data_IF_815570769147
#
_entry.id   IF_815570769147
#
_cell.length_a   1.000
_cell.length_b   1.000
_cell.length_c   1.000
_cell.angle_alpha   90.00
_cell.angle_beta   90.00
_cell.angle_gamma   90.00
#
_symmetry.space_group_name_H-M   'P 1'
#
loop_
_entity.id
_entity.type
_entity.pdbx_description
1 polymer ?
#
# COMPACT_ATOMS: atom_id res chain seq x y z
N UNK A 1 7.16 5.00 -14.38
CA UNK A 1 5.65 5.25 -14.98
C UNK A 1 6.40 6.34 -15.88
N UNK A 2 5.66 6.71 -17.08
CA UNK A 2 5.67 7.28 -17.72
C UNK A 2 4.30 8.44 -17.72
N UNK A 3 4.60 9.73 -18.52
CA UNK A 3 3.46 10.97 -18.41
C UNK A 3 3.54 11.39 -19.23
N UNK A 4 2.72 12.05 -20.41
CA UNK A 4 2.13 13.20 -21.38
C UNK A 4 1.32 13.84 -20.64
N UNK A 5 1.71 15.50 -20.48
CA UNK A 5 0.91 16.56 -20.10
C UNK A 5 0.35 17.72 -20.58
N UNK A 6 -1.03 17.75 -21.11
CA UNK A 6 -1.35 19.11 -21.79
C UNK A 6 -2.13 19.97 -21.37
N UNK A 7 -1.16 21.16 -21.55
CA UNK A 7 -1.66 22.32 -20.11
C UNK A 7 -2.47 23.10 -21.01
N UNK A 8 -3.33 23.71 -20.69
CA UNK A 8 -4.24 24.88 -21.02
C UNK A 8 -5.01 24.23 -22.09
N UNK A 9 -5.95 22.88 -21.91
CA UNK A 9 -6.40 22.46 -22.63
C UNK A 9 -7.84 22.82 -23.69
N UNK A 10 -8.54 23.54 -22.42
CA UNK A 10 -10.00 24.52 -22.62
C UNK A 10 -9.46 26.20 -22.86
N UNK A 11 -8.26 26.53 -22.05
CA UNK A 11 -7.83 28.05 -22.19
C UNK A 11 -8.33 28.50 -21.11
N UNK A 12 -8.43 28.01 -19.71
CA UNK A 12 -8.68 28.22 -18.37
C UNK A 12 -7.67 27.50 -17.53
N UNK A 13 -6.34 27.08 -17.99
CA UNK A 13 -5.57 26.26 -17.07
C UNK A 13 -5.61 25.49 -16.84
N UNK A 14 -6.59 24.31 -17.40
CA UNK A 14 -6.86 22.96 -17.33
C UNK A 14 -5.53 22.27 -17.65
N UNK A 15 -4.94 21.30 -16.79
CA UNK A 15 -4.24 20.31 -17.42
C UNK A 15 -4.83 18.91 -17.64
N UNK A 16 -4.26 18.09 -18.85
CA UNK A 16 -5.07 16.65 -19.00
C UNK A 16 -3.74 15.88 -19.24
N UNK A 17 -3.74 15.00 -18.40
CA UNK A 17 -2.51 13.95 -18.64
C UNK A 17 -3.38 12.69 -18.79
N UNK A 18 -2.16 11.58 -19.46
CA UNK A 18 -2.26 10.21 -19.66
C UNK A 18 -0.97 9.94 -18.84
N UNK A 19 -0.90 8.74 -18.14
CA UNK A 19 -0.21 8.30 -17.27
C UNK A 19 0.07 6.57 -17.61
N UNK A 20 0.74 5.88 -18.37
CA UNK A 20 1.44 4.66 -18.54
C UNK A 20 2.32 3.92 -17.19
N UNK A 21 1.45 3.28 -16.23
CA UNK A 21 1.78 2.30 -15.25
C UNK A 21 2.32 1.24 -15.45
N UNK A 22 3.85 0.72 -15.54
CA UNK A 22 4.76 -0.55 -15.48
C UNK A 22 5.10 -0.53 -14.18
N UNK A 23 5.08 -2.21 -13.61
CA UNK A 23 5.94 -2.80 -12.46
C UNK A 23 5.74 -4.22 -12.85
N UNK A 24 7.47 -4.51 -12.71
CA UNK A 24 7.65 -5.95 -12.98
C UNK A 24 8.26 -6.10 -11.58
N UNK A 25 7.60 -7.55 -10.97
CA UNK A 25 8.38 -7.69 -9.71
C UNK A 25 8.76 -9.08 -9.70
N UNK A 26 10.10 -9.17 -9.93
CA UNK A 26 11.03 -10.21 -9.60
C UNK A 26 11.83 -10.38 -8.45
N UNK A 27 11.71 -11.76 -8.23
CA UNK A 27 12.44 -12.18 -6.82
C UNK A 27 13.29 -13.17 -6.99
N UNK A 28 14.23 -13.19 -6.81
CA UNK A 28 15.61 -14.34 -6.35
C UNK A 28 16.07 -14.23 -5.25
N UNK A 29 15.95 -15.42 -4.53
CA UNK A 29 16.27 -16.22 -3.55
C UNK A 29 15.09 -16.89 -2.54
N UNK A 30 16.11 -17.94 -2.02
CA UNK A 30 14.99 -18.69 -0.96
C UNK A 30 14.64 -19.81 -1.28
N UNK A 31 15.31 -20.64 -1.13
CA UNK A 31 15.08 -22.13 -1.46
C UNK A 31 14.90 -23.16 -2.77
N UNK A 32 14.93 -24.25 -2.55
CA UNK A 32 15.20 -25.23 -3.78
C UNK A 32 13.49 -24.97 -5.11
N UNK A 33 13.00 -24.53 -4.41
CA UNK A 33 11.92 -24.53 -5.21
C UNK A 33 11.10 -23.43 -5.17
N UNK A 34 11.94 -22.12 -5.29
CA UNK A 34 11.41 -20.54 -5.88
C UNK A 34 11.12 -20.48 -7.10
N UNK A 35 9.76 -20.51 -7.30
CA UNK A 35 9.68 -20.64 -9.08
C UNK A 35 9.47 -19.17 -9.22
N UNK A 36 10.63 -19.00 -10.02
CA UNK A 36 10.45 -17.09 -10.38
C UNK A 36 8.98 -16.60 -10.58
N UNK A 37 8.98 -15.88 -9.20
CA UNK A 37 7.88 -15.33 -9.14
C UNK A 37 7.46 -13.98 -10.08
N UNK A 38 7.18 -13.91 -11.38
CA UNK A 38 7.09 -13.21 -12.55
C UNK A 38 5.55 -12.56 -12.32
N UNK A 39 5.64 -11.42 -11.72
CA UNK A 39 4.72 -10.77 -11.51
C UNK A 39 4.70 -9.32 -12.38
N UNK A 40 3.61 -9.33 -13.04
CA UNK A 40 3.77 -7.26 -13.75
C UNK A 40 2.17 -6.90 -13.74
N UNK A 41 2.47 -5.83 -13.75
CA UNK A 41 0.97 -4.90 -13.27
C UNK A 41 1.35 -3.91 -14.40
N UNK A 42 0.23 -3.71 -15.25
CA UNK A 42 0.80 -2.46 -16.00
C UNK A 42 -0.93 -1.47 -16.10
N UNK A 43 -0.71 -0.27 -16.26
CA UNK A 43 -1.71 0.80 -16.27
C UNK A 43 -1.36 1.82 -16.48
N UNK A 44 -3.18 2.76 -17.29
CA UNK A 44 -3.11 3.42 -17.97
C UNK A 44 -4.07 3.72 -17.01
N UNK A 45 -3.72 5.54 -17.21
CA UNK A 45 -4.91 6.26 -16.61
C UNK A 45 -4.94 7.61 -17.00
N UNK A 46 -6.13 8.36 -17.61
CA UNK A 46 -5.98 9.80 -17.98
C UNK A 46 -6.54 10.64 -17.24
N UNK A 47 -6.35 12.14 -16.52
CA UNK A 47 -7.11 12.75 -15.86
C UNK A 47 -6.79 14.26 -16.21
N UNK A 48 -7.93 14.57 -15.79
CA UNK A 48 -7.92 16.21 -16.41
C UNK A 48 -8.62 17.27 -14.95
N UNK A 49 -7.73 18.08 -14.71
CA UNK A 49 -7.21 19.09 -13.72
C UNK A 49 -7.41 20.51 -13.96
N UNK A 50 -8.74 20.47 -13.39
CA UNK A 50 -8.66 22.01 -13.07
C UNK A 50 -8.45 22.73 -11.83
N UNK A 51 -7.74 23.98 -12.12
CA UNK A 51 -7.46 25.13 -11.39
C UNK A 51 -8.14 25.88 -10.58
N UNK A 52 -9.34 24.98 -10.37
CA UNK A 52 -10.77 25.90 -9.48
C UNK A 52 -11.55 24.42 -8.94
N UNK A 53 -12.83 24.60 -7.79
CA UNK A 53 -13.90 23.65 -7.61
C UNK A 53 -14.70 24.08 -9.08
N UNK A 54 -14.87 22.72 -9.60
CA UNK A 54 -15.86 22.89 -10.87
C UNK A 54 -17.26 22.26 -10.37
N UNK A 55 -17.75 21.36 -9.16
CA UNK A 55 -18.96 21.27 -8.59
C UNK A 55 -18.38 20.61 -7.51
N UNK A 56 -19.66 21.22 -6.24
CA UNK A 56 -20.82 21.80 -6.91
C UNK A 56 -20.18 23.35 -7.06
N UNK A 57 -21.02 24.19 -7.77
CA UNK A 57 -20.40 25.29 -8.29
C UNK A 57 -20.66 26.07 -6.65
N UNK A 58 -20.05 26.83 -5.87
CA UNK A 58 -20.22 27.10 -4.59
C UNK A 58 -19.85 29.18 -5.06
N UNK A 59 -20.19 29.36 -5.63
CA UNK A 59 -20.89 30.69 -6.53
C UNK A 59 -18.67 31.61 -6.84
N UNK A 60 -18.99 32.83 -7.16
CA UNK A 60 -17.94 33.13 -6.97
C UNK A 60 -16.96 33.92 -6.30
N UNK A 61 -16.76 32.87 -5.18
CA UNK A 61 -15.58 32.82 -4.39
C UNK A 61 -14.58 32.70 -4.73
N UNK A 62 -13.89 33.24 -4.86
CA UNK A 62 -12.38 33.01 -4.95
C UNK A 62 -11.76 32.48 -3.64
N UNK A 63 -11.24 31.29 -3.80
CA UNK A 63 -10.52 30.70 -2.38
C UNK A 63 -9.29 31.61 -2.54
N UNK A 64 -8.88 31.60 -1.07
CA UNK A 64 -7.55 32.43 -0.34
C UNK A 64 -6.85 31.97 -0.62
N UNK A 65 -6.68 30.47 -1.17
CA UNK A 65 -5.45 29.21 -0.68
C UNK A 65 -6.08 28.36 -2.62
N UNK A 66 -5.03 27.55 -3.01
CA UNK A 66 -4.85 27.16 -3.97
C UNK A 66 -6.24 25.68 -4.00
N UNK A 67 -6.64 25.56 -5.00
CA UNK A 67 -7.85 24.62 -5.00
C UNK A 67 -7.94 24.11 -6.34
N UNK A 68 -8.38 23.00 -6.57
CA UNK A 68 -8.58 22.58 -7.49
C UNK A 68 -9.63 21.02 -7.94
N UNK A 69 -9.24 20.56 -9.07
CA UNK A 69 -10.59 19.53 -9.34
C UNK A 69 -10.03 18.68 -9.83
N UNK A 70 -9.84 17.63 -9.43
CA UNK A 70 -9.38 16.33 -10.73
C UNK A 70 -10.28 15.30 -11.20
N UNK A 71 -10.92 15.24 -12.09
CA UNK A 71 -11.71 13.83 -12.81
C UNK A 71 -10.25 13.00 -13.41
N UNK A 72 -10.34 11.35 -12.95
CA UNK A 72 -9.35 10.61 -13.37
C UNK A 72 -10.19 9.37 -13.59
N UNK A 73 -9.88 9.03 -14.55
CA UNK A 73 -10.29 7.47 -15.00
C UNK A 73 -9.14 6.42 -15.55
N UNK A 74 -9.11 5.20 -15.15
CA UNK A 74 -7.86 4.74 -15.00
C UNK A 74 -7.99 3.07 -14.99
N UNK A 75 -7.48 2.21 -16.07
CA UNK A 75 -7.71 0.74 -16.36
C UNK A 75 -6.15 -0.07 -15.58
N UNK A 76 -5.92 -0.51 -14.83
CA UNK A 76 -4.79 -1.75 -14.19
C UNK A 76 -5.01 -3.26 -14.85
N UNK A 77 -4.35 -3.81 -14.79
CA UNK A 77 -4.35 -5.03 -14.96
C UNK A 77 -3.37 -5.91 -14.01
N UNK A 78 -3.14 -6.21 -13.11
CA UNK A 78 -2.27 -7.53 -12.55
C UNK A 78 -2.57 -8.81 -13.07
N UNK A 79 -0.78 -9.28 -13.69
CA UNK A 79 -1.00 -10.39 -13.65
C UNK A 79 0.12 -10.95 -12.75
N UNK A 80 -0.38 -12.77 -12.34
CA UNK A 80 0.05 -13.06 -11.54
C UNK A 80 0.39 -14.08 -11.86
N UNK A 81 1.78 -14.31 -12.65
CA UNK A 81 2.07 -15.55 -14.09
C UNK A 81 1.35 -16.78 -12.87
N UNK A 82 0.83 -17.44 -14.24
CA UNK A 82 0.13 -18.91 -13.79
C UNK A 82 -0.67 -18.85 -12.47
N UNK A 83 -1.58 -18.40 -11.97
CA UNK A 83 -2.19 -17.95 -10.76
C UNK A 83 -3.58 -17.28 -11.84
N UNK A 84 -3.78 -15.82 -11.28
CA UNK A 84 -4.46 -15.22 -11.86
C UNK A 84 -4.32 -14.03 -12.48
N UNK A 85 -5.11 -13.42 -13.38
CA UNK A 85 -5.26 -11.87 -14.06
C UNK A 85 -6.40 -11.39 -13.07
N UNK A 86 -6.12 -9.73 -12.45
CA UNK A 86 -6.99 -9.10 -12.15
C UNK A 86 -7.21 -8.08 -12.76
N UNK A 87 -8.27 -7.71 -13.40
CA UNK A 87 -8.46 -6.33 -14.26
C UNK A 87 -9.12 -5.66 -13.54
N UNK A 88 -8.69 -4.48 -12.54
CA UNK A 88 -9.24 -3.51 -12.25
C UNK A 88 -9.34 -2.25 -13.02
N UNK A 89 -10.33 -1.62 -12.97
CA UNK A 89 -10.81 -0.27 -13.98
C UNK A 89 -12.15 0.38 -12.96
N UNK A 90 -11.83 1.79 -13.07
CA UNK A 90 -12.75 3.08 -12.88
C UNK A 90 -12.67 4.27 -12.71
N UNK A 91 -12.55 4.90 -12.04
CA UNK A 91 -12.62 6.46 -11.68
C UNK A 91 -13.09 7.09 -11.33
N UNK A 92 -12.85 8.53 -10.30
CA UNK A 92 -12.46 8.91 -9.28
C UNK A 92 -12.81 10.67 -9.47
N UNK A 93 -13.40 11.42 -8.89
CA UNK A 93 -13.35 12.91 -8.87
C UNK A 93 -12.45 13.13 -7.49
N UNK A 94 -11.85 14.11 -7.54
CA UNK A 94 -11.21 14.45 -6.37
C UNK A 94 -10.81 15.94 -6.23
N UNK A 95 -10.96 16.58 -5.27
CA UNK A 95 -11.03 18.30 -4.53
C UNK A 95 -9.81 18.28 -3.41
N UNK A 96 -8.86 19.06 -4.27
CA UNK A 96 -7.65 19.27 -3.37
C UNK A 96 -7.57 20.65 -3.26
N UNK A 97 -7.09 21.25 -1.56
CA UNK A 97 -7.38 22.36 -0.90
C UNK A 97 -5.94 22.62 -0.63
N UNK A 98 -5.30 23.27 -0.49
CA UNK A 98 -4.03 23.65 0.03
C UNK A 98 -4.12 24.94 0.46
N UNK A 99 -4.35 24.93 1.70
CA UNK A 99 -5.08 26.54 3.04
C UNK A 99 -3.76 27.20 3.53
N UNK A 100 -2.65 26.27 3.66
CA UNK A 100 -1.57 26.51 3.57
C UNK A 100 -0.43 26.32 3.58
N UNK A 101 1.01 26.66 3.25
CA UNK A 101 1.90 25.70 2.73
C UNK A 101 2.75 24.61 2.69
N UNK A 102 1.91 24.00 4.22
CA UNK A 102 2.26 23.15 4.85
C UNK A 102 0.88 22.05 5.52
N UNK A 103 0.11 22.61 4.73
CA UNK A 103 -0.85 21.31 4.71
C UNK A 103 -2.26 21.59 3.57
N UNK A 104 -2.38 19.76 3.13
CA UNK A 104 -3.21 19.94 1.83
C UNK A 104 -4.48 18.81 2.69
N UNK A 105 -5.76 19.35 1.84
CA UNK A 105 -6.55 18.23 2.03
C UNK A 105 -6.85 18.16 1.23
N UNK A 106 -7.61 16.53 0.51
CA UNK A 106 -7.91 15.83 -0.53
C UNK A 106 -9.04 15.53 -0.30
N UNK A 107 -10.19 15.68 -0.93
CA UNK A 107 -11.88 15.18 -0.50
C UNK A 107 -11.98 14.50 -2.00
N UNK A 108 -12.07 12.87 -1.97
CA UNK A 108 -12.63 12.35 -2.89
C UNK A 108 -14.00 11.65 -2.70
N UNK A 109 -15.36 12.42 -3.33
CA UNK A 109 -16.79 12.32 -2.54
C UNK A 109 -16.93 10.75 -3.50
N UNK A 110 -16.65 10.81 -4.57
CA UNK A 110 -16.68 9.70 -5.56
C UNK A 110 -15.36 8.90 -6.34
N UNK A 111 -15.50 7.82 -5.80
CA UNK A 111 -14.19 6.88 -5.77
C UNK A 111 -14.74 5.34 -6.49
N UNK A 112 -14.98 4.98 -7.92
CA UNK A 112 -15.69 3.65 -8.44
C UNK A 112 -14.50 2.72 -8.58
N UNK A 113 -14.27 1.48 -8.38
CA UNK A 113 -13.46 0.91 -8.80
C UNK A 113 -14.43 -0.63 -8.71
N UNK A 114 -13.88 -0.94 -9.87
CA UNK A 114 -14.39 -2.42 -10.60
C UNK A 114 -13.29 -3.75 -10.69
N UNK A 115 -12.95 -4.49 -9.96
CA UNK A 115 -12.06 -5.52 -10.11
C UNK A 115 -12.65 -6.87 -10.38
N UNK A 116 -12.29 -7.28 -11.88
CA UNK A 116 -12.58 -8.50 -12.23
C UNK A 116 -11.26 -9.53 -12.60
N UNK A 117 -12.12 -10.65 -11.70
CA UNK A 117 -10.85 -11.99 -12.02
C UNK A 117 -11.01 -12.38 -13.07
N UNK A 118 -9.89 -12.53 -13.80
CA UNK A 118 -10.16 -12.96 -15.76
C UNK A 118 -9.59 -14.25 -15.44
N UNK A 119 -8.47 -14.95 -15.57
CA UNK A 119 -8.06 -15.56 -15.62
C UNK A 119 -7.83 -16.97 -13.87
N UNK A 120 -8.30 -18.05 -13.80
CA UNK A 120 -7.86 -18.57 -12.91
C UNK A 120 -7.10 -20.13 -13.32
N UNK A 121 -5.95 -20.19 -13.13
CA UNK A 121 -5.64 -21.96 -13.17
C UNK A 121 -6.11 -22.82 -11.84
N UNK A 122 -5.82 -24.04 -12.30
CA UNK A 122 -6.42 -25.13 -11.81
C UNK A 122 -5.71 -25.27 -10.60
N UNK A 123 -4.44 -24.94 -10.19
CA UNK A 123 -3.99 -24.69 -9.02
C UNK A 123 -4.34 -23.68 -8.20
N UNK A 124 -4.53 -22.59 -8.35
CA UNK A 124 -5.40 -21.34 -7.63
C UNK A 124 -6.65 -21.81 -7.25
N UNK A 125 -7.16 -22.40 -8.22
CA UNK A 125 -8.82 -22.88 -7.45
C UNK A 125 -8.51 -24.05 -6.45
N UNK A 126 -7.30 -24.86 -5.97
CA UNK A 126 -6.95 -25.57 -5.50
C UNK A 126 -6.92 -24.36 -4.06
N UNK A 127 -6.23 -23.88 -4.26
CA UNK A 127 -5.78 -22.74 -3.21
C UNK A 127 -7.01 -21.92 -2.49
N UNK A 128 -7.64 -21.52 -3.59
CA UNK A 128 -9.20 -20.98 -3.23
C UNK A 128 -10.19 -22.25 -2.46
N UNK A 129 -10.11 -23.16 -2.44
CA UNK A 129 -10.86 -24.69 -2.03
C UNK A 129 -10.41 -24.50 -0.97
N UNK A 130 -9.22 -24.35 -0.76
CA UNK A 130 -8.15 -24.63 0.95
C UNK A 130 -8.15 -23.25 1.55
N UNK A 131 -8.70 -22.09 1.38
CA UNK A 131 -8.69 -20.95 1.45
C UNK A 131 -9.97 -20.04 0.80
N UNK A 132 -11.18 -20.60 1.37
CA UNK A 132 -12.41 -19.70 0.78
C UNK A 132 -12.69 -17.98 0.96
N UNK A 133 -11.87 -17.76 2.07
CA UNK A 133 -11.70 -16.42 2.46
C UNK A 133 -10.72 -15.57 1.63
N UNK A 134 -9.74 -16.11 1.29
CA UNK A 134 -9.05 -15.61 -0.11
C UNK A 134 -9.69 -15.67 -1.32
N UNK A 135 -10.62 -16.43 -1.41
CA UNK A 135 -10.90 -16.91 -2.76
C UNK A 135 -12.27 -15.67 -2.88
N UNK A 136 -12.81 -15.54 -1.85
CA UNK A 136 -14.31 -14.46 -1.58
C UNK A 136 -13.85 -12.74 -1.67
N UNK A 137 -12.28 -12.13 -1.63
CA UNK A 137 -11.48 -11.18 -1.33
C UNK A 137 -11.23 -11.43 -2.86
N UNK A 138 -10.92 -11.74 -3.65
CA UNK A 138 -10.73 -12.01 -5.20
C UNK A 138 -11.83 -12.28 -6.00
N UNK A 139 -13.00 -12.54 -5.96
CA UNK A 139 -14.05 -12.02 -6.51
C UNK A 139 -14.53 -11.27 -7.12
N UNK A 140 -14.93 -11.05 -8.44
CA UNK A 140 -15.02 -9.96 -8.61
C UNK A 140 -16.40 -9.17 -8.22
N UNK A 141 -15.86 -7.71 -7.56
CA UNK A 141 -16.27 -6.52 -6.70
C UNK A 141 -16.35 -5.30 -7.40
N UNK A 142 -17.62 -5.00 -6.99
CA UNK A 142 -17.69 -3.88 -7.23
C UNK A 142 -17.57 -2.38 -5.99
N UNK A 143 -16.32 -1.39 -6.12
CA UNK A 143 -16.00 -0.92 -4.82
C UNK A 143 -16.19 0.51 -4.61
N UNK A 144 -17.55 1.15 -4.63
CA UNK A 144 -17.91 2.14 -4.66
C UNK A 144 -17.30 2.96 -2.93
N UNK A 145 -16.17 3.78 -3.11
CA UNK A 145 -15.81 4.66 -2.18
C UNK A 145 -15.53 6.37 -1.79
N UNK A 146 -15.77 6.59 -1.00
CA UNK A 146 -15.46 8.01 -0.38
C UNK A 146 -14.27 7.70 0.09
N UNK A 147 -13.00 8.98 -0.06
CA UNK A 147 -11.93 9.21 0.40
C UNK A 147 -11.62 10.70 1.06
N UNK A 148 -11.04 10.43 1.90
CA UNK A 148 -10.40 11.85 2.30
C UNK A 148 -9.00 11.68 3.33
N UNK A 149 -8.31 12.60 2.45
CA UNK A 149 -6.95 12.39 2.94
C UNK A 149 -6.21 13.74 3.43
N UNK A 150 -5.50 13.63 4.64
CA UNK A 150 -4.95 15.02 5.09
C UNK A 150 -3.04 15.14 5.02
N UNK A 151 -2.45 15.78 4.30
CA UNK A 151 -1.33 16.12 4.41
C UNK A 151 -0.62 16.95 4.84
N UNK A 152 0.57 17.09 5.65
CA UNK A 152 1.16 18.00 6.51
C UNK A 152 2.40 17.66 5.86
N UNK A 153 3.04 18.74 5.22
CA UNK A 153 4.56 18.56 4.92
C UNK A 153 5.47 19.76 5.10
N UNK A 154 6.08 19.92 6.19
CA UNK A 154 6.82 21.00 6.18
C UNK A 154 8.13 21.42 5.58
N UNK A 155 8.36 20.42 4.42
CA UNK A 155 10.07 20.26 3.94
C UNK A 155 9.79 21.60 3.42
N UNK A 156 9.27 22.04 2.34
CA UNK A 156 9.38 23.32 1.92
C UNK A 156 8.99 24.75 2.31
N UNK A 157 8.91 24.56 4.21
CA UNK A 157 8.92 25.87 5.04
C UNK A 157 10.44 26.65 5.18
N UNK A 158 10.78 27.74 5.00
CA UNK A 158 11.55 28.85 5.56
C UNK A 158 12.07 28.42 7.28
N UNK A 159 13.54 27.59 6.72
CA UNK A 159 13.79 27.50 8.50
C UNK A 159 13.84 25.93 8.66
N UNK A 160 13.09 25.00 8.40
CA UNK A 160 12.99 24.01 8.66
C UNK A 160 14.25 23.25 8.57
N UNK A 161 14.84 22.79 9.58
CA UNK A 161 16.36 22.22 9.60
C UNK A 161 15.61 20.09 9.36
N UNK A 162 14.66 19.67 9.92
CA UNK A 162 14.52 18.64 10.40
C UNK A 162 12.84 18.62 9.97
N UNK A 163 12.54 18.56 7.91
CA UNK A 163 11.08 18.05 8.31
C UNK A 163 10.53 16.81 8.48
N UNK A 164 9.34 17.12 8.50
CA UNK A 164 8.13 16.29 8.93
C UNK A 164 7.12 16.42 7.61
N UNK A 165 6.68 15.02 7.74
CA UNK A 165 5.88 14.76 6.56
C UNK A 165 4.79 13.45 7.22
N UNK A 166 3.58 13.88 7.11
CA UNK A 166 2.25 13.48 8.04
C UNK A 166 1.20 13.09 6.64
N UNK A 167 0.80 11.83 6.63
CA UNK A 167 -0.75 12.09 5.82
C UNK A 167 -1.58 10.58 6.52
N UNK A 168 -2.52 11.03 6.43
CA UNK A 168 -3.82 10.14 7.26
C UNK A 168 -4.90 9.99 6.13
N UNK A 169 -5.23 8.95 5.76
CA UNK A 169 -6.17 8.67 4.65
C UNK A 169 -7.56 7.98 4.80
N UNK A 170 -8.03 8.41 4.85
CA UNK A 170 -9.59 7.32 5.15
C UNK A 170 -10.68 7.25 4.36
N UNK A 171 -10.77 5.75 4.14
CA UNK A 171 -11.79 5.36 2.89
C UNK A 171 -12.61 4.49 3.47
N UNK A 172 -14.39 4.89 3.15
CA UNK A 172 -15.23 4.54 3.57
C UNK A 172 -15.84 3.90 2.21
N UNK A 173 -16.02 2.62 2.20
CA UNK A 173 -16.36 2.12 0.80
C UNK A 173 -18.22 1.76 1.39
N UNK A 174 -18.64 1.69 0.12
CA UNK A 174 -20.26 0.63 0.02
C UNK A 174 -21.04 1.42 1.38
N UNK A 175 -20.93 2.28 2.17
CA UNK A 175 -21.48 2.60 3.30
C UNK A 175 -22.75 3.79 2.93
N UNK A 176 -22.29 4.47 1.85
CA UNK A 176 -23.48 5.47 1.11
C UNK A 176 -24.36 4.57 0.28
N UNK A 177 -24.16 3.67 -0.58
CA UNK A 177 -25.04 2.36 -0.91
C UNK A 177 -25.80 1.78 -0.04
N UNK A 178 -25.44 1.69 0.82
CA UNK A 178 -25.84 0.89 1.78
C UNK A 178 -26.87 1.51 2.83
N UNK A 179 -26.49 2.95 2.56
CA UNK A 179 -27.41 4.31 3.76
C UNK A 179 -28.73 4.44 2.55
N UNK A 180 -28.64 4.50 0.78
CA UNK A 180 -29.32 4.76 0.08
C UNK A 180 -30.54 3.39 -0.20
N UNK A 181 -29.35 2.00 -0.22
CA UNK A 181 -30.97 0.63 0.41
C UNK A 181 -31.67 0.84 1.40
N UNK A 182 -31.21 1.46 2.86
CA UNK A 182 -31.84 1.40 3.84
C UNK A 182 -32.84 2.31 3.34
N UNK A 183 -32.75 3.31 2.60
CA UNK A 183 -33.65 4.42 2.75
C UNK A 183 -35.06 4.16 1.69
N UNK A 184 -34.81 2.80 0.86
CA UNK A 184 -35.55 1.42 0.11
C UNK A 184 -36.14 0.40 1.28
N UNK A 185 -35.68 0.63 2.39
CA UNK A 185 -36.66 -0.24 3.38
C UNK A 185 -35.73 -1.67 3.54
N UNK A 186 -34.53 -1.75 3.01
CA UNK A 186 -33.47 -2.24 2.84
C UNK A 186 -32.09 -2.85 4.25
N UNK A 187 -32.41 -3.55 5.34
CA UNK A 187 -31.13 -3.10 6.01
C UNK A 187 -29.82 -3.01 5.68
N UNK A 188 -29.58 -2.05 6.72
CA UNK A 188 -27.66 -1.35 6.38
C UNK A 188 -26.93 -2.31 6.21
N UNK A 189 -27.01 -3.26 7.35
CA UNK A 189 -25.86 -4.60 7.52
C UNK A 189 -26.27 -5.81 6.48
N UNK A 190 -27.33 -5.79 5.69
CA UNK A 190 -28.08 -6.98 4.80
C UNK A 190 -27.10 -7.67 4.17
N UNK A 191 -26.26 -8.75 4.38
CA UNK A 191 -25.52 -9.22 3.15
C UNK A 191 -26.24 -9.49 1.70
N UNK A 192 -25.17 -10.11 0.45
CA UNK A 192 -25.53 -10.22 -0.90
C UNK A 192 -26.64 -9.07 -1.30
N UNK A 193 -26.36 -7.70 -1.07
CA UNK A 193 -26.91 -6.01 -1.68
C UNK A 193 -25.88 -6.33 -2.90
N UNK A 194 -26.70 -6.17 -4.18
CA UNK A 194 -25.98 -5.72 -5.03
C UNK A 194 -26.28 -4.18 -6.10
N UNK A 195 -24.73 -3.56 -6.40
CA UNK A 195 -25.55 -2.59 -7.36
C UNK A 195 -24.44 -3.20 -9.02
N UNK A 196 -25.24 -2.83 -9.72
CA UNK A 196 -25.20 -3.44 -11.37
C UNK A 196 -25.37 -4.91 -11.10
N UNK A 197 -25.69 -5.58 -10.96
CA UNK A 197 -26.25 -6.56 -9.88
C UNK A 197 -24.47 -7.44 -10.11
N UNK A 198 -23.77 -6.91 -9.48
CA UNK A 198 -22.26 -7.27 -9.18
C UNK A 198 -22.17 -7.27 -7.32
N UNK A 199 -22.05 -7.87 -6.39
CA UNK A 199 -21.57 -7.71 -5.12
C UNK A 199 -20.63 -6.36 -4.87
N UNK A 200 -20.85 -5.16 -4.02
CA UNK A 200 -20.14 -4.56 -3.52
C UNK A 200 -19.33 -4.62 -2.10
N UNK A 201 -18.45 -3.84 -1.85
CA UNK A 201 -17.24 -4.15 -0.87
C UNK A 201 -17.97 -2.97 0.12
N UNK A 202 -18.25 -3.16 1.63
CA UNK A 202 -18.47 -2.45 2.71
C UNK A 202 -17.27 -2.44 3.40
N UNK A 203 -16.73 -1.88 3.90
CA UNK A 203 -15.62 -1.08 4.85
C UNK A 203 -15.44 0.04 5.22
N UNK A 204 -14.43 0.38 6.59
CA UNK A 204 -14.06 1.40 6.54
C UNK A 204 -12.31 1.11 6.68
N UNK A 205 -11.22 1.85 6.05
CA UNK A 205 -10.13 1.85 5.96
C UNK A 205 -9.57 3.16 6.40
N UNK A 206 -8.51 3.09 7.48
CA UNK A 206 -7.54 3.79 7.51
C UNK A 206 -6.41 3.68 7.44
N UNK A 207 -5.59 4.43 6.68
CA UNK A 207 -3.94 4.58 6.68
C UNK A 207 -3.43 5.70 6.61
N UNK A 208 -2.29 5.62 7.70
CA UNK A 208 -1.84 6.39 8.20
C UNK A 208 -0.03 6.36 7.90
N UNK A 209 0.82 7.50 8.22
CA UNK A 209 1.75 7.57 7.74
C UNK A 209 2.85 8.75 8.03
N UNK A 210 3.55 8.48 9.00
CA UNK A 210 4.39 9.52 9.63
C UNK A 210 5.83 9.23 9.07
N UNK A 211 6.65 10.64 8.49
CA UNK A 211 7.97 10.27 8.52
C UNK A 211 8.76 11.52 9.05
N UNK A 212 10.24 11.90 9.30
CA UNK A 212 10.79 12.54 9.88
C UNK A 212 12.50 12.50 9.45
N UNK A 213 12.68 13.37 9.17
CA UNK A 213 14.40 14.01 8.60
C UNK A 213 15.06 14.51 9.57
N UNK A 214 15.53 13.97 10.39
CA UNK A 214 16.44 14.34 11.02
C UNK A 214 18.33 15.07 10.58
N UNK A 215 18.21 15.85 10.20
CA UNK A 215 19.47 16.80 9.72
C UNK A 215 20.77 16.94 10.78
N UNK A 216 21.46 15.64 10.87
CA UNK A 216 22.13 16.14 12.57
C UNK A 216 23.54 17.20 11.88
N UNK A 217 23.80 16.75 10.89
CA UNK A 217 24.91 17.87 9.97
C UNK A 217 25.05 17.76 8.37
N UNK A 218 25.71 18.36 7.65
CA UNK A 218 25.39 18.06 6.13
C UNK A 218 25.77 16.84 5.95
N UNK A 219 26.20 15.87 6.71
CA UNK A 219 27.14 14.63 6.08
C UNK A 219 26.21 13.49 6.71
N UNK A 220 25.57 13.98 8.23
CA UNK A 220 24.87 12.72 8.33
C UNK A 220 22.96 12.92 8.53
N UNK A 221 22.92 12.23 8.22
CA UNK A 221 20.96 11.80 8.73
C UNK A 221 20.25 10.90 8.98
N UNK A 222 19.47 11.12 9.66
CA UNK A 222 18.51 10.47 10.38
C UNK A 222 17.09 10.48 9.75
N UNK A 223 16.90 9.19 8.84
CA UNK A 223 15.33 9.15 8.56
C UNK A 223 14.56 7.90 9.28
N UNK A 224 13.54 8.37 9.86
CA UNK A 224 12.45 7.61 10.62
C UNK A 224 10.95 7.79 9.62
N UNK A 225 10.53 6.88 9.76
CA UNK A 225 9.28 6.49 9.05
C UNK A 225 8.25 5.80 10.40
N UNK A 226 7.27 5.70 10.57
CA UNK A 226 5.97 4.82 11.00
C UNK A 226 4.65 4.60 10.19
N UNK A 227 4.37 3.44 10.13
CA UNK A 227 3.09 3.50 9.15
C UNK A 227 2.36 2.29 9.84
N UNK A 228 0.82 2.98 9.61
CA UNK A 228 -0.49 1.79 10.44
C UNK A 228 -1.66 2.25 9.34
N UNK A 229 -2.06 0.77 9.12
CA UNK A 229 -3.43 0.59 8.40
C UNK A 229 -4.37 -0.01 9.10
N UNK A 230 -5.33 0.35 9.15
CA UNK A 230 -6.79 -0.79 9.53
C UNK A 230 -7.86 -0.89 9.02
N UNK A 231 -7.93 -1.82 8.55
CA UNK A 231 -9.44 -1.96 7.68
C UNK A 231 -10.65 -2.66 7.74
N UNK A 232 -11.46 -2.60 8.43
CA UNK A 232 -13.04 -3.49 8.88
C UNK A 232 -14.20 -3.33 7.90
N UNK A 233 -14.14 -4.58 7.78
CA UNK A 233 -15.57 -5.32 6.52
C UNK A 233 -16.33 -5.45 7.71
N UNK A 234 -17.62 -4.70 7.06
CA UNK A 234 -18.88 -5.49 7.48
C UNK A 234 -20.00 -5.08 6.29
N UNK A 235 -21.19 -5.42 6.97
CA UNK A 235 -22.36 -5.42 6.22
C UNK A 235 -22.37 -6.29 4.97
N UNK A 236 -22.56 -5.87 3.82
CA UNK A 236 -22.22 -6.35 2.79
C UNK A 236 -20.91 -7.48 2.47
N UNK A 237 -19.69 -7.05 3.05
CA UNK A 237 -19.10 -8.11 2.83
C UNK A 237 -18.43 -7.68 3.65
N UNK A 238 -18.02 -9.20 4.67
CA UNK A 238 -17.43 -9.66 5.74
C UNK A 238 -15.54 -9.92 5.55
N UNK A 239 -15.57 -10.08 4.08
CA UNK A 239 -13.97 -10.22 4.11
C UNK A 239 -13.66 -9.09 3.03
N UNK A 240 -12.94 -8.41 3.27
CA UNK A 240 -12.25 -7.46 2.52
C UNK A 240 -11.57 -7.53 1.10
N UNK A 241 -11.66 -6.73 -0.04
CA UNK A 241 -11.23 -7.10 -0.81
C UNK A 241 -9.62 -7.05 -1.11
N UNK A 242 -9.25 -8.01 -2.06
CA UNK A 242 -7.93 -8.57 -2.01
C UNK A 242 -6.68 -6.79 -2.11
N UNK A 243 -7.14 -6.32 -3.12
CA UNK A 243 -6.38 -4.82 -3.50
C UNK A 243 -6.52 -4.20 -2.58
N UNK A 244 -7.32 -3.98 -1.21
CA UNK A 244 -7.32 -2.89 -0.13
C UNK A 244 -6.95 -3.45 0.66
N UNK A 245 -6.34 -4.87 1.18
CA UNK A 245 -5.56 -5.46 2.23
C UNK A 245 -4.30 -4.94 2.06
N UNK A 246 -3.90 -5.00 3.69
CA UNK A 246 -2.43 -5.03 3.82
C UNK A 246 -1.04 -6.09 3.23
N UNK A 247 -0.39 -5.35 2.81
CA UNK A 247 1.03 -6.40 3.22
C UNK A 247 2.41 -5.85 3.42
N UNK A 248 3.30 -6.24 3.96
CA UNK A 248 4.67 -6.04 4.03
C UNK A 248 5.81 -6.42 3.62
N UNK A 249 7.12 -6.08 3.84
CA UNK A 249 8.23 -6.83 3.00
C UNK A 249 8.68 -5.66 1.66
N UNK A 250 10.14 -5.88 1.20
CA UNK A 250 10.66 -5.45 0.16
C UNK A 250 11.23 -4.17 0.38
N UNK A 251 11.18 -3.51 -0.43
CA UNK A 251 12.45 -2.38 -0.55
C UNK A 251 11.86 -0.97 0.10
N UNK A 252 10.72 -0.91 0.37
CA UNK A 252 10.19 0.28 0.66
C UNK A 252 9.77 0.18 1.87
N UNK A 253 9.25 -1.30 2.55
CA UNK A 253 8.91 -1.83 3.56
C UNK A 253 10.33 -2.15 4.73
N UNK A 254 9.81 -3.47 5.07
CA UNK A 254 10.98 -4.11 5.57
C UNK A 254 12.20 -4.52 4.64
N UNK A 255 13.17 -3.92 4.41
CA UNK A 255 14.00 -4.19 4.04
C UNK A 255 14.74 -6.35 4.26
N UNK A 256 14.96 -6.72 5.13
CA UNK A 256 15.11 -8.02 4.97
C UNK A 256 14.53 -9.15 4.33
N UNK A 257 13.33 -8.81 4.50
CA UNK A 257 12.04 -9.62 3.66
C UNK A 257 11.47 -9.34 2.23
N UNK A 258 11.51 -10.28 1.74
CA UNK A 258 10.84 -10.57 0.30
C UNK A 258 9.24 -9.88 0.45
N UNK A 259 8.48 -9.17 -0.52
CA UNK A 259 6.88 -8.81 -0.75
C UNK A 259 6.29 -9.67 -0.13
N UNK A 260 5.66 -9.68 0.87
CA UNK A 260 4.34 -10.59 1.02
C UNK A 260 5.02 -11.34 1.46
N UNK A 261 5.96 -11.77 2.16
CA UNK A 261 6.82 -13.15 2.74
C UNK A 261 6.60 -13.05 4.34
N UNK A 262 5.57 -12.00 4.96
CA UNK A 262 5.72 -12.31 6.25
C UNK A 262 4.13 -11.97 6.55
N UNK A 263 4.04 -12.56 7.98
CA UNK A 263 2.15 -12.53 8.41
C UNK A 263 1.27 -13.05 7.50
N UNK A 264 0.13 -13.21 7.96
CA UNK A 264 -0.85 -12.37 8.77
C UNK A 264 -0.16 -13.09 10.29
N UNK A 265 0.12 -12.05 11.53
CA UNK A 265 0.30 -12.31 12.49
C UNK A 265 1.47 -13.33 12.50
N UNK A 266 1.23 -14.48 13.61
CA UNK A 266 2.38 -15.40 13.59
C UNK A 266 1.95 -16.55 12.46
N UNK A 267 0.93 -16.12 11.94
CA UNK A 267 0.82 -17.16 10.66
C UNK A 267 1.76 -17.78 9.67
N UNK A 268 2.83 -18.39 9.36
CA UNK A 268 3.20 -19.26 8.42
C UNK A 268 3.04 -20.37 7.58
N UNK A 269 2.10 -20.21 6.13
CA UNK A 269 2.16 -21.36 5.56
C UNK A 269 3.19 -22.11 5.13
N UNK A 270 2.42 -23.86 5.45
CA UNK A 270 3.67 -24.68 4.93
C UNK A 270 3.94 -24.41 3.31
N UNK A 271 5.46 -24.95 3.40
CA UNK A 271 5.77 -24.02 2.23
C UNK A 271 5.61 -24.52 0.76
N UNK A 272 3.97 -24.13 0.35
CA UNK A 272 3.37 -23.84 -0.69
C UNK A 272 4.21 -23.00 -1.21
N UNK A 273 4.21 -23.14 -2.94
CA UNK A 273 4.33 -22.23 -4.43
C UNK A 273 3.82 -21.00 -3.71
N UNK A 274 2.14 -20.98 -2.61
CA UNK A 274 1.63 -20.33 -2.85
C UNK A 274 1.41 -18.87 -1.50
N UNK A 275 2.53 -19.34 -1.02
CA UNK A 275 2.11 -18.56 0.48
C UNK A 275 1.89 -17.11 0.65
N UNK A 276 2.43 -16.96 -0.70
CA UNK A 276 2.28 -15.04 -0.93
C UNK A 276 0.94 -14.81 -1.00
N UNK A 277 -0.16 -15.65 -1.13
CA UNK A 277 -1.13 -15.07 -1.52
C UNK A 277 -2.02 -14.92 -0.27
N UNK A 278 -1.66 -15.60 0.84
CA UNK A 278 -2.61 -15.54 2.20
C UNK A 278 -1.58 -14.66 3.03
N UNK A 279 -0.49 -14.58 2.87
CA UNK A 279 0.51 -13.10 3.35
C UNK A 279 -0.39 -11.99 3.45
N UNK A 280 -1.10 -11.71 3.74
CA UNK A 280 -2.23 -10.30 3.47
C UNK A 280 -2.86 -9.99 4.85
N UNK A 281 -3.22 -8.50 5.53
CA UNK A 281 -3.56 -8.15 6.64
C UNK A 281 -4.90 -7.29 6.78
N UNK A 282 -5.20 -6.74 7.42
CA UNK A 282 -6.78 -6.24 7.80
C UNK A 282 -5.96 -5.21 8.65
N UNK A 283 -5.11 -5.18 9.50
CA UNK A 283 -4.22 -4.53 10.28
C UNK A 283 -2.96 -4.30 9.81
N UNK A 284 -2.21 -2.94 9.68
CA UNK A 284 -0.63 -3.37 9.29
C UNK A 284 0.67 -2.46 10.57
N UNK A 285 1.13 -2.69 10.61
CA UNK A 285 2.14 -1.53 11.57
C UNK A 285 3.91 -2.04 10.83
N UNK A 286 4.29 -0.98 10.26
CA UNK A 286 5.51 -0.46 9.96
C UNK A 286 6.34 0.38 10.73
N UNK A 287 7.80 0.09 11.24
CA UNK A 287 8.41 1.29 11.34
C UNK A 287 10.32 1.15 10.81
N UNK A 288 10.87 2.43 10.43
CA UNK A 288 11.62 2.15 9.64
C UNK A 288 12.77 3.22 10.53
N UNK A 289 14.19 2.55 10.14
CA UNK A 289 14.77 3.99 11.44
C UNK A 289 16.06 3.70 9.77
N UNK A 290 16.84 5.02 9.47
CA UNK A 290 17.74 4.49 8.41
C UNK A 290 19.16 5.68 9.08
N UNK A 291 19.81 5.55 9.27
CA UNK A 291 21.10 6.17 9.50
C UNK A 291 22.00 6.38 8.08
N UNK A 292 22.11 7.91 7.25
CA UNK A 292 22.61 8.10 6.25
C UNK A 292 23.59 8.93 6.61
N UNK A 293 25.05 8.36 6.00
CA UNK A 293 26.34 9.34 5.77
C UNK A 293 27.07 9.08 4.66
N UNK A 294 27.19 10.50 4.31
CA UNK A 294 28.01 10.85 3.07
C UNK A 294 29.12 9.87 3.45
N UNK A 295 29.88 9.20 2.13
CA UNK A 295 30.72 8.15 2.00
C UNK A 295 32.04 9.53 0.86
N UNK A 296 31.51 9.77 -0.06
CA UNK A 296 32.37 10.70 -1.09
C UNK A 296 31.32 11.10 -2.04
N UNK A 297 31.22 12.67 -2.18
CA UNK A 297 30.56 13.26 -3.01
C UNK A 297 29.43 13.33 -3.10
N UNK A 298 28.51 12.24 -4.00
CA UNK A 298 27.42 11.62 -4.63
C UNK A 298 26.65 10.30 -4.08
N UNK A 299 27.98 10.02 -3.35
CA UNK A 299 27.77 8.21 -2.66
C UNK A 299 27.53 8.32 -1.23
N UNK A 300 26.82 8.22 -1.18
CA UNK A 300 26.12 8.23 0.48
C UNK A 300 25.93 6.20 0.95
N UNK A 301 26.39 6.06 2.17
CA UNK A 301 26.02 4.97 2.52
C UNK A 301 24.84 4.92 3.81
N UNK A 302 24.35 3.68 4.29
CA UNK A 302 23.00 3.91 5.10
C UNK A 302 23.33 2.48 5.69
N UNK A 303 22.79 2.77 7.14
CA UNK A 303 22.59 1.44 8.07
C UNK A 303 20.92 1.53 8.62
N UNK A 304 20.61 0.08 8.37
CA UNK A 304 19.02 0.69 8.78
C UNK A 304 18.22 -0.60 9.96
N UNK A 305 17.31 -0.40 9.98
CA UNK A 305 16.87 -1.24 11.69
C UNK A 305 15.24 -0.99 10.95
N UNK A 306 14.47 -1.80 10.49
CA UNK A 306 12.85 -1.86 9.99
C UNK A 306 12.22 -2.83 10.53
N UNK A 307 11.30 -2.70 11.11
CA UNK A 307 9.99 -3.65 11.77
C UNK A 307 9.13 -3.37 11.49
N UNK A 308 8.23 -4.45 11.29
CA UNK A 308 6.50 -4.64 11.25
C UNK A 308 6.16 -5.67 10.90
N UNK A 309 4.55 -5.82 10.79
CA UNK A 309 3.90 -7.20 10.21
C UNK A 309 2.50 -6.37 9.62
N UNK A 310 1.72 -7.63 9.44
CA UNK A 310 0.42 -7.64 8.90
C UNK A 310 -0.28 -8.32 10.01
N UNK A 311 -1.89 -8.69 10.17
CA UNK A 311 -2.25 -8.86 11.16
C UNK A 311 -3.82 -9.31 10.32
N UNK A 312 -4.95 -10.15 10.92
CA UNK A 312 -6.20 -9.92 11.07
C UNK A 312 -6.80 -9.40 11.74
N UNK A 313 -7.79 -8.27 11.94
CA UNK A 313 -8.84 -7.88 12.35
C UNK A 313 -9.68 -8.67 12.71
N UNK A 314 -10.28 -10.32 12.35
CA UNK A 314 -11.16 -11.13 12.43
C UNK A 314 -10.31 -12.12 12.68
N UNK A 315 -10.63 -13.72 13.41
CA UNK A 315 -10.14 -14.43 13.30
C UNK A 315 -10.35 -15.44 12.20
N UNK A 316 -9.58 -16.12 11.71
CA UNK A 316 -9.75 -16.76 10.19
C UNK A 316 -9.23 -18.22 11.04
N UNK A 317 -9.82 -19.29 10.51
CA UNK A 317 -9.40 -20.45 11.06
C UNK A 317 -8.72 -21.25 10.04
N UNK A 318 -8.52 -20.73 8.82
CA UNK A 318 -7.27 -21.66 7.57
C UNK A 318 -6.32 -20.36 7.75
N UNK A 319 -6.01 -19.69 8.93
CA UNK A 319 -5.02 -18.62 9.10
C UNK A 319 -4.37 -19.02 10.93
N UNK A 320 -4.14 -19.81 11.48
CA UNK A 320 -4.12 -19.86 12.97
C UNK A 320 -3.08 -18.52 13.47
N UNK A 321 -3.14 -18.24 14.34
CA UNK A 321 -2.31 -17.20 14.31
C UNK A 321 -2.17 -15.75 13.91
N UNK A 322 -2.92 -15.75 13.22
CA UNK A 322 -2.88 -14.59 12.28
C UNK A 322 -3.53 -12.85 12.91
N UNK A 323 -4.70 -13.63 14.31
CA UNK A 323 -4.94 -12.44 14.62
C UNK A 323 -4.57 -11.33 15.36
N UNK A 324 -4.88 -10.36 15.27
CA UNK A 324 -4.45 -8.97 16.53
C UNK A 324 -4.44 -9.33 17.50
N UNK A 325 -3.97 -9.84 18.45
CA UNK A 325 -3.63 -9.85 19.99
C UNK A 325 -2.51 -9.32 20.64
N UNK A 326 -3.03 -8.06 21.25
CA UNK A 326 -2.18 -7.08 22.44
C UNK A 326 -1.15 -8.10 23.33
N UNK A 327 -1.18 -9.33 23.61
CA UNK A 327 -0.39 -10.40 24.07
C UNK A 327 0.81 -10.86 23.63
N UNK A 328 0.78 -11.07 22.12
CA UNK A 328 0.90 -11.50 21.03
C UNK A 328 1.89 -10.98 20.12
N UNK A 329 1.51 -9.96 19.88
CA UNK A 329 1.52 -8.42 19.23
C UNK A 329 3.48 -8.23 18.97
N UNK A 330 4.36 -8.22 20.74
CA UNK A 330 5.69 -8.03 20.52
C UNK A 330 6.42 -8.78 19.86
N UNK A 331 6.04 -10.09 20.07
CA UNK A 331 6.70 -11.47 19.54
C UNK A 331 6.21 -11.55 17.93
N UNK A 332 5.38 -11.23 17.50
CA UNK A 332 4.51 -11.01 16.11
C UNK A 332 5.01 -9.96 15.10
N UNK A 333 5.82 -9.45 16.14
CA UNK A 333 6.69 -8.22 14.66
C UNK A 333 8.58 -8.53 14.06
N UNK A 334 8.37 -8.49 12.69
CA UNK A 334 9.51 -8.95 12.13
C UNK A 334 9.99 -8.02 12.25
N UNK A 335 11.42 -8.11 12.78
CA UNK A 335 12.28 -7.80 12.59
C UNK A 335 13.91 -7.78 11.74
N UNK A 336 14.08 -6.77 10.87
CA UNK A 336 15.03 -6.35 9.97
C UNK A 336 16.34 -5.24 9.74
N UNK A 337 17.40 -5.92 9.82
CA UNK A 337 18.72 -4.79 9.45
C UNK A 337 19.64 -4.82 8.68
N UNK A 338 20.08 -3.85 8.10
CA UNK A 338 21.08 -4.02 7.10
C UNK A 338 22.02 -2.72 6.41
N UNK A 339 22.70 -2.90 5.63
CA UNK A 339 23.46 -1.84 4.86
C UNK A 339 23.47 -1.75 3.83
N UNK A 340 23.61 -0.56 3.10
CA UNK A 340 22.77 -0.13 1.91
C UNK A 340 23.89 1.54 1.41
N UNK A 341 23.46 1.33 -0.20
CA UNK A 341 24.79 2.27 -1.56
C UNK A 341 23.90 3.07 -1.58
N UNK A 342 23.53 4.74 -1.94
CA UNK A 342 23.26 5.43 -2.59
C UNK A 342 23.92 5.89 -3.12
N UNK A 343 23.12 6.57 -4.78
CA UNK A 343 24.01 7.33 -5.17
C UNK A 343 23.40 8.15 -5.87
N UNK A 344 23.53 9.78 -5.20
CA UNK A 344 22.30 10.69 -5.46
C UNK A 344 22.78 11.54 -6.66
N UNK A 345 22.39 11.49 -7.54
CA UNK A 345 22.28 12.46 -8.52
C UNK A 345 21.65 13.71 -8.59
N UNK A 346 21.14 14.37 -7.35
CA UNK A 346 20.21 15.31 -7.35
C UNK A 346 18.37 15.14 -8.13
N UNK A 347 18.41 14.57 -8.95
CA UNK A 347 17.43 13.98 -9.69
C UNK A 347 16.91 12.81 -9.41
N UNK A 348 17.61 11.87 -9.35
CA UNK A 348 17.57 10.21 -9.39
C UNK A 348 18.16 9.89 -8.41
N UNK A 349 17.81 8.95 -7.32
CA UNK A 349 18.84 8.24 -6.47
C UNK A 349 18.53 6.71 -6.67
N UNK A 350 19.82 6.37 -6.89
CA UNK A 350 19.97 4.93 -7.15
C UNK A 350 20.36 4.10 -5.83
N UNK A 351 19.67 2.94 -5.57
CA UNK A 351 19.89 2.23 -4.20
C UNK A 351 20.03 0.96 -4.18
N UNK A 352 21.32 1.09 -3.70
CA UNK A 352 21.38 -1.13 -3.73
C UNK A 352 21.33 -1.18 -1.73
N UNK A 353 20.58 -2.08 -1.39
CA UNK A 353 20.25 -2.85 -0.14
C UNK A 353 20.64 -4.06 -0.07
N UNK A 354 21.33 -4.22 1.07
CA UNK A 354 21.44 -5.61 2.03
C UNK A 354 20.62 -5.77 3.67
N UNK A 355 19.59 -6.40 3.30
CA UNK A 355 19.22 -7.04 4.30
C UNK A 355 18.95 -8.35 5.14
N UNK A 356 19.42 -7.93 6.33
CA UNK A 356 19.22 -9.55 6.73
C UNK A 356 18.06 -9.50 7.69
N UNK A 357 17.52 -10.71 8.47
CA UNK A 357 16.41 -10.96 9.14
C UNK A 357 16.84 -11.15 10.74
N UNK A 358 16.49 -10.44 11.73
CA UNK A 358 16.57 -10.19 13.21
C UNK A 358 15.53 -11.12 13.70
N UNK A 359 14.56 -11.36 13.52
CA UNK A 359 13.31 -12.15 14.36
C UNK A 359 12.15 -12.11 13.34
N UNK A 360 11.57 -13.68 13.02
CA UNK A 360 10.77 -13.89 12.28
C UNK A 360 9.60 -14.03 13.27
N UNK A 361 8.67 -13.93 12.72
CA UNK A 361 6.95 -13.59 13.08
C UNK A 361 6.49 -14.99 13.92
N UNK A 362 7.05 -15.62 13.54
CA UNK A 362 6.90 -17.37 13.73
C UNK A 362 7.47 -18.10 14.52
N UNK A 363 7.12 -18.74 15.35
CA UNK A 363 7.97 -20.14 15.81
C UNK A 363 8.72 -20.94 14.69
N UNK A 364 10.08 -21.15 15.02
CA UNK A 364 10.99 -21.51 14.22
C UNK A 364 11.77 -22.71 15.45
N UNK A 365 12.40 -23.16 14.97
CA UNK A 365 13.57 -24.70 15.48
C UNK A 365 14.04 -23.72 16.44
N UNK A 366 14.78 -22.51 16.30
CA UNK A 366 15.55 -22.10 17.13
C UNK A 366 14.80 -21.06 18.07
N UNK A 367 15.05 -21.27 19.93
CA UNK A 367 14.51 -20.69 20.11
C UNK A 367 14.74 -18.86 20.66
N UNK A 368 14.20 -18.74 21.49
CA UNK A 368 14.23 -16.80 21.83
C UNK A 368 14.19 -16.12 20.55
N UNK A 369 14.17 -14.66 20.91
CA UNK A 369 13.56 -13.93 20.22
C UNK A 369 14.58 -13.52 18.83
N UNK A 370 15.96 -14.17 18.59
CA UNK A 370 16.58 -13.88 17.50
C UNK A 370 16.23 -15.43 17.17
N UNK A 371 15.37 -15.54 16.24
CA UNK A 371 15.12 -16.98 15.60
C UNK A 371 14.85 -17.58 14.61
N UNK A 372 15.89 -16.62 14.06
CA UNK A 372 16.60 -16.71 12.65
C UNK A 372 17.03 -17.92 12.60
N UNK A 373 16.79 -18.95 11.44
CA UNK A 373 17.81 -20.32 11.10
C UNK A 373 18.13 -20.00 9.70
N UNK A 374 18.89 -20.86 9.08
CA UNK A 374 19.65 -20.96 7.87
C UNK A 374 20.86 -20.38 7.93
N UNK A 375 21.70 -20.24 6.66
CA UNK A 375 23.14 -19.71 6.73
C UNK A 375 22.82 -18.04 6.01
N UNK A 376 23.60 -16.91 6.68
CA UNK A 376 23.56 -15.67 6.24
C UNK A 376 23.16 -15.75 4.65
N UNK A 377 23.75 -16.38 4.26
CA UNK A 377 23.94 -15.74 2.33
C UNK A 377 22.12 -16.18 1.93
N UNK A 378 21.80 -17.30 3.17
CA UNK A 378 20.24 -17.80 2.38
C UNK A 378 19.13 -16.70 3.14
N UNK A 379 19.52 -15.81 3.86
CA UNK A 379 18.99 -15.37 4.28
C UNK A 379 18.73 -13.89 3.99
N UNK A 380 20.02 -13.29 2.91
CA UNK A 380 20.59 -12.49 2.34
C UNK A 380 19.22 -11.21 1.53
N UNK A 381 18.73 -10.37 2.07
CA UNK A 381 17.47 -9.59 1.36
C UNK A 381 18.62 -8.66 0.07
N UNK A 382 18.65 -8.85 -1.23
CA UNK A 382 19.38 -7.91 -2.00
C UNK A 382 18.18 -7.00 -3.25
N UNK A 383 17.92 -5.74 -2.50
CA UNK A 383 17.05 -4.94 -3.26
C UNK A 383 17.84 -4.07 -4.04
N UNK A 384 17.36 -3.28 -5.18
CA UNK A 384 18.08 -2.41 -6.24
C UNK A 384 16.91 -1.43 -6.57
N UNK A 385 16.31 -0.58 -5.98
CA UNK A 385 15.89 0.66 -6.03
C UNK A 385 16.23 2.21 -6.76
N UNK A 386 15.32 2.58 -7.04
CA UNK A 386 15.29 4.11 -7.71
C UNK A 386 14.10 4.74 -6.62
N UNK A 387 14.96 6.26 -6.13
CA UNK A 387 14.44 6.54 -4.68
C UNK A 387 15.26 6.45 -3.68
N UNK A 388 15.01 7.15 -2.84
CA UNK A 388 14.96 7.09 -1.17
C UNK A 388 13.52 6.14 -0.54
N UNK A 389 13.84 5.33 0.68
CA UNK A 389 12.29 4.49 0.74
C UNK A 389 11.51 5.11 1.18
N UNK A 390 11.87 5.74 2.17
CA UNK A 390 10.83 6.57 2.80
C UNK A 390 11.39 8.37 2.98
#
# INVERSE_FOLDING_TARGET
SFGVTRNNVFGGGESWNVKLKGSYEWQTGGGEKSSLMNSWEMGVSTSLTFPRVVFPHLGKREFDFPATTTFRLYVDQLNRARYYKLLSFGGNATYDFQPTRTSRHSITPFKLTFNVLQHQSDEFIAIAEANPALYISLKDQFIPAMEYTYTYDNASARGIKNPIWWQSTVTSAGNLTSLIYRAFGQPFNKEDKRLLNVPFAQFVKLNTEFRHLWNMDKNNKIASRVALGALFSYGNATIAPYSEQFYVGGANSIRAFTVRSIGPGGYHPSESRYSYLDQTGTFRFEANVEYRFRIFKSIWGATFLDAGNVWLMRKDEARPDSQLELKTFPKQIALGTGVGIRYDMDILVFRLDFGIPLHLPYDTERSGYYNVTGTFMKNLGIHFAIGYPF
#
